data_IF_178835903770
#
_entry.id   IF_178835903770
#
_cell.length_a   1.000
_cell.length_b   1.000
_cell.length_c   1.000
_cell.angle_alpha   90.00
_cell.angle_beta   90.00
_cell.angle_gamma   90.00
#
_symmetry.space_group_name_H-M   'P 1'
#
loop_
_entity.id
_entity.type
_entity.pdbx_description
1 polymer ?
#
# COMPACT_ATOMS: atom_id res chain seq x y z
N UNK A 1 -23.80 -13.38 9.19
CA UNK A 1 -22.85 -12.04 9.47
C UNK A 1 -21.88 -11.63 8.74
N UNK A 2 -21.96 -11.40 7.41
CA UNK A 2 -20.56 -11.50 6.54
C UNK A 2 -19.65 -10.46 6.86
N UNK A 3 -18.04 -11.24 7.78
CA UNK A 3 -17.19 -10.31 8.17
C UNK A 3 -16.80 -9.30 6.60
N UNK A 4 -17.30 -8.20 7.17
CA UNK A 4 -15.88 -7.45 5.89
C UNK A 4 -14.62 -7.98 5.59
N UNK A 5 -14.83 -7.69 4.21
CA UNK A 5 -13.03 -8.22 3.32
C UNK A 5 -12.29 -7.45 4.29
N UNK A 6 -11.72 -7.46 6.06
CA UNK A 6 -10.73 -6.46 6.27
C UNK A 6 -9.38 -7.47 5.65
N UNK A 7 -8.72 -6.03 4.93
CA UNK A 7 -6.97 -7.22 4.62
C UNK A 7 -5.91 -6.66 5.72
N UNK A 8 -5.56 -7.61 6.38
CA UNK A 8 -4.96 -7.62 7.15
C UNK A 8 -3.33 -7.48 6.07
N UNK A 9 -2.55 -6.73 6.90
CA UNK A 9 -1.54 -6.49 6.44
C UNK A 9 0.10 -6.69 7.34
N UNK A 10 1.17 -7.41 6.77
CA UNK A 10 1.79 -8.20 7.65
C UNK A 10 2.79 -6.93 7.39
N UNK A 11 3.46 -6.38 8.94
CA UNK A 11 4.56 -5.73 8.98
C UNK A 11 5.87 -6.72 9.01
N UNK A 12 6.54 -6.49 8.23
CA UNK A 12 8.25 -7.21 8.16
C UNK A 12 8.80 -6.10 8.39
N UNK A 13 8.66 -4.96 9.22
CA UNK A 13 9.82 -3.60 9.41
C UNK A 13 9.54 -3.16 10.81
N UNK A 14 10.66 -2.70 11.31
CA UNK A 14 10.33 -2.24 12.05
C UNK A 14 10.09 -0.31 12.04
N UNK A 15 10.63 -0.18 10.86
CA UNK A 15 10.48 0.83 9.86
C UNK A 15 9.41 1.68 9.39
N UNK A 16 8.72 1.26 9.19
CA UNK A 16 6.70 1.94 8.78
C UNK A 16 6.27 1.56 9.84
N UNK A 17 5.06 2.79 10.36
CA UNK A 17 3.86 2.86 10.48
C UNK A 17 2.71 2.73 9.25
N UNK A 18 1.39 2.33 9.34
CA UNK A 18 0.37 2.18 8.73
C UNK A 18 -0.56 2.69 9.63
N UNK A 19 -1.35 3.66 8.73
CA UNK A 19 -3.16 3.84 9.28
C UNK A 19 -3.69 3.46 7.98
N UNK A 20 -4.83 2.91 8.01
CA UNK A 20 -5.31 2.32 9.38
C UNK A 20 -4.31 1.17 9.77
N UNK A 21 -4.24 0.97 11.05
CA UNK A 21 -3.70 -0.09 11.42
C UNK A 21 -4.25 -1.99 11.50
N UNK A 22 -5.37 -1.74 11.25
CA UNK A 22 -5.77 -3.42 11.70
C UNK A 22 -6.36 -3.70 10.43
N UNK A 23 -6.40 -3.29 8.85
CA UNK A 23 -6.57 -3.27 7.76
C UNK A 23 -7.71 -2.84 6.85
N UNK A 24 -7.70 -2.62 5.86
CA UNK A 24 -8.40 -2.51 4.96
C UNK A 24 -10.04 -2.90 4.65
N UNK A 25 -10.96 -2.27 4.77
CA UNK A 25 -12.50 -2.49 4.39
C UNK A 25 -13.12 -2.25 3.16
N UNK A 26 -13.51 -3.29 2.43
CA UNK A 26 -13.62 -3.07 1.63
C UNK A 26 -15.30 -3.41 1.79
N UNK A 27 -16.69 -2.95 1.86
CA UNK A 27 -17.77 -3.54 1.74
C UNK A 27 -18.41 -3.39 0.90
N UNK A 28 -19.47 -4.60 0.72
CA UNK A 28 -20.23 -4.44 -0.51
C UNK A 28 -21.21 -3.33 -0.61
N UNK A 29 -21.77 -3.60 -2.24
CA UNK A 29 -21.47 -4.43 -3.02
C UNK A 29 -20.38 -4.23 -3.75
N UNK A 30 -19.67 -5.83 -4.23
CA UNK A 30 -18.56 -6.00 -4.75
C UNK A 30 -18.37 -5.84 -6.31
N UNK A 31 -20.38 -5.44 -7.00
CA UNK A 31 -20.14 -5.29 -8.42
C UNK A 31 -19.84 -3.82 -9.21
N UNK A 32 -19.21 -2.91 -8.46
CA UNK A 32 -18.34 -1.55 -8.45
C UNK A 32 -17.30 -1.67 -7.87
N UNK A 33 -16.40 -0.84 -8.18
CA UNK A 33 -15.18 -0.58 -7.60
C UNK A 33 -15.29 0.37 -6.05
N UNK A 34 -14.29 -0.64 -5.27
CA UNK A 34 -14.42 0.31 -3.71
C UNK A 34 -13.14 0.20 -3.57
N UNK A 35 -13.18 1.70 -3.08
CA UNK A 35 -11.26 2.60 -3.01
C UNK A 35 -11.07 2.82 -1.12
N UNK A 36 -10.35 2.50 -0.86
CA UNK A 36 -9.53 2.90 0.30
C UNK A 36 -8.02 3.87 0.30
N UNK A 37 -7.46 4.22 1.29
CA UNK A 37 -6.38 5.13 1.07
C UNK A 37 -5.79 4.37 2.40
N UNK A 38 -4.20 4.07 2.09
CA UNK A 38 -3.69 2.97 3.43
C UNK A 38 -2.82 4.15 3.04
N UNK A 39 -2.17 4.84 4.26
CA UNK A 39 -0.98 5.72 4.63
C UNK A 39 0.44 4.82 4.90
N UNK A 40 1.75 4.70 4.35
CA UNK A 40 2.26 4.23 4.63
C UNK A 40 3.57 5.40 5.55
N UNK A 41 4.00 5.45 6.73
CA UNK A 41 5.12 6.50 7.44
C UNK A 41 6.13 6.03 7.51
N UNK A 42 7.18 6.37 7.06
CA UNK A 42 8.61 6.15 7.05
C UNK A 42 8.92 6.60 9.16
N UNK A 43 8.90 5.98 10.51
CA UNK A 43 9.29 6.46 11.14
C UNK A 43 10.86 6.56 11.61
N UNK A 44 11.68 5.70 10.44
CA UNK A 44 12.95 5.55 10.35
C UNK A 44 13.94 6.91 10.31
N UNK A 45 14.99 7.11 10.39
CA UNK A 45 16.08 8.24 10.09
C UNK A 45 16.97 8.14 8.77
N UNK A 46 16.13 7.12 8.00
CA UNK A 46 17.28 6.69 6.64
C UNK A 46 15.73 6.62 5.29
N UNK A 47 16.36 7.56 4.52
CA UNK A 47 15.25 7.18 3.54
C UNK A 47 15.14 5.79 2.89
N UNK A 48 13.67 5.01 2.66
CA UNK A 48 14.07 3.85 2.69
C UNK A 48 12.82 3.55 0.99
N UNK A 49 13.44 2.77 0.75
CA UNK A 49 12.65 2.01 -0.62
C UNK A 49 11.00 1.12 0.09
N UNK A 50 9.92 1.29 -0.17
CA UNK A 50 8.73 0.30 -0.36
C UNK A 50 8.09 -0.08 -1.41
N UNK A 51 7.35 -1.58 -1.21
CA UNK A 51 7.22 -2.46 -2.21
C UNK A 51 6.03 -3.13 -1.75
N UNK A 52 4.52 -2.47 -2.60
CA UNK A 52 3.25 -3.57 -1.97
C UNK A 52 3.11 -4.90 -2.90
N UNK A 53 2.79 -5.79 -2.71
CA UNK A 53 2.57 -6.97 -3.31
C UNK A 53 0.98 -7.17 -2.21
N UNK A 54 0.73 -8.49 -3.49
CA UNK A 54 -0.64 -8.76 -2.79
C UNK A 54 -1.19 -10.20 -3.41
N UNK A 55 -1.69 -11.00 -2.50
CA UNK A 55 -2.35 -12.55 -2.86
C UNK A 55 -3.17 -12.09 -3.72
N UNK A 56 -3.94 -11.15 -4.59
CA UNK A 56 -4.70 -11.25 -5.20
C UNK A 56 -4.88 -10.12 -6.11
N UNK A 57 -3.27 -9.81 -7.08
CA UNK A 57 -3.18 -8.71 -8.00
C UNK A 57 -4.16 -8.65 -9.01
N UNK A 58 -5.16 -9.39 -9.49
CA UNK A 58 -6.15 -9.44 -10.45
C UNK A 58 -7.55 -8.51 -9.59
N UNK A 59 -7.59 -9.04 -8.52
CA UNK A 59 -8.40 -7.73 -7.64
C UNK A 59 -8.19 -6.78 -7.45
N UNK A 60 -7.10 -6.55 -6.54
CA UNK A 60 -6.87 -4.83 -6.51
C UNK A 60 -5.81 -3.67 -7.56
N UNK A 61 -6.59 -3.04 -7.75
CA UNK A 61 -5.22 -2.03 -8.17
C UNK A 61 -4.69 -0.95 -7.63
N UNK A 62 -3.90 -0.76 -6.82
CA UNK A 62 -3.09 -0.16 -6.10
C UNK A 62 -1.94 0.83 -6.92
N UNK A 63 -1.99 2.14 -5.90
CA UNK A 63 -1.35 3.27 -6.63
C UNK A 63 -1.10 4.17 -5.87
N UNK A 64 0.71 4.92 -5.21
CA UNK A 64 1.23 3.72 -5.35
C UNK A 64 1.52 2.59 -5.45
N UNK A 65 2.27 1.71 -6.35
CA UNK A 65 2.63 -0.06 -5.70
C UNK A 65 3.98 0.12 -5.11
N UNK A 66 4.79 1.01 -5.59
CA UNK A 66 5.64 1.19 -4.47
C UNK A 66 6.88 2.68 -4.93
N UNK A 67 7.56 3.35 -3.88
CA UNK A 67 8.43 4.45 -4.15
C UNK A 67 9.49 4.24 -2.96
N UNK A 68 9.53 5.61 -2.82
CA UNK A 68 10.53 6.34 -1.59
C UNK A 68 10.02 6.96 -0.94
N UNK A 69 10.64 6.59 0.36
CA UNK A 69 10.18 7.69 1.42
C UNK A 69 11.31 8.16 2.18
N UNK A 70 11.33 9.75 2.34
CA UNK A 70 12.34 10.07 3.31
C UNK A 70 12.24 10.36 4.73
N UNK A 71 12.99 9.94 5.44
CA UNK A 71 12.49 10.23 7.35
C UNK A 71 11.71 10.90 7.45
N UNK A 72 10.96 10.29 8.26
CA UNK A 72 9.29 10.99 8.63
C UNK A 72 8.02 11.30 7.65
N UNK A 73 8.53 11.08 5.74
CA UNK A 73 7.39 10.93 4.93
C UNK A 73 6.59 9.91 5.09
N UNK A 74 5.69 10.20 4.80
CA UNK A 74 4.35 9.53 4.15
C UNK A 74 3.67 9.49 2.73
N UNK A 75 3.85 8.41 2.66
CA UNK A 75 2.98 8.19 1.04
C UNK A 75 1.56 7.91 1.68
N UNK A 76 0.87 8.59 0.76
CA UNK A 76 -0.81 7.79 0.27
C UNK A 76 -0.79 7.06 -0.54
N UNK A 77 -1.43 5.83 -0.23
CA UNK A 77 -1.51 4.58 -1.05
C UNK A 77 -2.80 4.03 -1.30
N UNK A 78 -3.62 4.64 -2.63
CA UNK A 78 -4.95 4.29 -2.94
C UNK A 78 -4.72 3.28 -3.80
N UNK A 79 -5.66 2.18 -2.50
CA UNK A 79 -5.87 0.68 -3.19
C UNK A 79 -7.33 0.56 -3.47
N UNK A 80 -8.01 0.29 -4.49
CA UNK A 80 -9.21 0.12 -5.41
C UNK A 80 -9.52 -1.64 -5.88
N UNK A 81 -10.73 -2.20 -5.03
CA UNK A 81 -10.92 -3.29 -5.53
C UNK A 81 -11.67 -3.27 -6.68
N UNK A 82 -11.67 -3.95 -7.54
CA UNK A 82 -12.37 -4.06 -8.88
C UNK A 82 -13.48 -4.96 -9.06
N UNK A 83 -14.70 -4.27 -10.03
CA UNK A 83 -15.92 -5.05 -9.67
C UNK A 83 -15.66 -6.59 -9.85
N UNK A 84 -15.93 -7.94 -9.20
CA UNK A 84 -16.09 -9.11 -8.89
C UNK A 84 -17.35 -9.76 -9.55
N UNK A 85 -17.31 -10.60 -10.81
CA UNK A 85 -17.69 -10.78 -11.27
C UNK A 85 -17.99 -12.39 -11.60
N UNK A 86 -18.27 -13.18 -10.90
CA UNK A 86 -18.90 -13.59 -9.67
C UNK A 86 -18.18 -12.85 -8.91
N UNK A 87 -18.72 -12.57 -7.63
CA UNK A 87 -18.42 -12.05 -6.30
C UNK A 87 -17.47 -13.26 -5.42
N UNK A 88 -16.18 -12.90 -5.52
CA UNK A 88 -14.97 -13.39 -4.68
C UNK A 88 -15.19 -14.57 -3.34
N UNK A 89 -15.40 -15.55 -3.52
CA UNK A 89 -15.89 -16.22 -2.08
C UNK A 89 -15.10 -16.37 -1.22
N UNK A 90 -13.29 -15.76 -1.39
CA UNK A 90 -12.22 -16.04 -1.13
C UNK A 90 -12.02 -14.67 0.11
N UNK A 91 -12.60 -14.66 0.95
CA UNK A 91 -12.49 -13.05 2.21
C UNK A 91 -11.49 -12.69 2.15
N UNK A 92 -10.16 -13.70 2.37
CA UNK A 92 -9.08 -13.77 3.06
C UNK A 92 -7.74 -12.99 2.41
N UNK A 93 -7.75 -11.72 1.07
CA UNK A 93 -7.30 -11.07 0.67
C UNK A 93 -5.85 -10.44 1.31
N UNK A 94 -4.77 -10.54 1.18
CA UNK A 94 -3.64 -10.02 1.90
C UNK A 94 -2.80 -8.95 1.22
N UNK A 95 -2.49 -7.92 1.87
CA UNK A 95 -1.10 -7.04 1.29
C UNK A 95 -0.30 -7.21 2.08
N UNK A 96 1.38 -7.49 1.56
CA UNK A 96 2.49 -7.27 1.79
C UNK A 96 3.20 -6.51 1.64
N UNK A 97 3.77 -5.84 2.98
CA UNK A 97 4.20 -4.29 2.46
C UNK A 97 5.58 -4.62 2.80
N UNK A 98 6.66 -4.29 1.82
CA UNK A 98 8.09 -4.58 1.98
C UNK A 98 8.34 -3.38 2.06
N UNK A 99 9.85 -3.14 3.20
CA UNK A 99 10.58 -1.74 3.04
C UNK A 99 12.16 -2.54 2.98
N UNK A 100 13.07 -1.36 2.72
CA UNK A 100 14.99 -1.89 3.10
C UNK A 100 14.88 0.07 3.29
N UNK A 101 16.04 0.12 3.94
CA UNK A 101 16.83 1.32 3.86
C UNK A 101 17.82 1.59 2.16
N UNK A 102 17.55 2.45 1.89
CA UNK A 102 18.79 3.00 0.69
C UNK A 102 19.91 3.44 1.38
N UNK A 103 21.05 2.93 0.43
CA UNK A 103 22.01 2.78 0.15
C UNK A 103 22.31 4.27 -0.34
N UNK A 104 23.91 4.55 0.49
CA UNK A 104 24.05 6.04 -0.04
C UNK A 104 24.15 6.51 -1.38
N UNK A 105 25.23 5.13 -2.47
CA UNK A 105 24.70 5.24 -3.63
C UNK A 105 23.82 5.37 -4.38
N UNK A 106 22.45 4.55 -3.61
CA UNK A 106 21.26 5.14 -4.65
C UNK A 106 20.67 6.07 -4.40
N UNK A 107 20.49 6.49 -2.57
CA UNK A 107 20.23 8.14 -2.40
C UNK A 107 20.83 8.87 -3.74
N UNK A 108 22.40 8.70 -3.68
CA UNK A 108 22.74 10.00 -4.59
C UNK A 108 22.18 9.54 -6.21
N UNK A 109 21.90 8.73 -6.70
CA UNK A 109 21.24 8.05 -7.91
C UNK A 109 19.49 8.77 -8.02
N UNK A 110 18.99 9.13 -6.87
CA UNK A 110 17.39 9.53 -7.13
C UNK A 110 17.24 10.38 -8.09
N UNK A 111 16.25 10.46 -8.56
CA UNK A 111 15.90 11.72 -9.35
C UNK A 111 15.55 12.71 -8.46
N UNK A 112 16.19 13.64 -8.69
CA UNK A 112 15.60 14.85 -8.08
C UNK A 112 14.23 15.63 -8.77
N UNK A 113 13.44 15.25 -8.31
CA UNK A 113 11.75 15.02 -8.52
C UNK A 113 11.27 16.68 -8.27
N UNK A 114 11.62 17.69 -9.01
CA UNK A 114 10.99 19.14 -8.84
C UNK A 114 9.76 18.29 -8.97
N UNK A 115 9.11 19.15 -7.63
CA UNK A 115 7.76 19.00 -7.02
C UNK A 115 6.72 19.58 -8.44
N UNK A 116 6.86 20.00 -9.33
CA UNK A 116 5.91 20.44 -10.18
C UNK A 116 5.35 19.57 -11.60
N UNK A 117 6.06 18.72 -11.39
CA UNK A 117 5.61 18.14 -12.52
C UNK A 117 4.63 16.42 -12.43
N UNK A 118 3.54 16.05 -12.14
CA UNK A 118 3.02 15.05 -12.19
C UNK A 118 1.48 15.08 -12.73
N UNK A 119 1.06 15.33 -13.39
CA UNK A 119 -0.53 15.03 -13.56
C UNK A 119 -0.88 13.48 -14.14
#
# INVERSE_FOLDING_TARGET
FFSPSVIHMANNSALLSYTPREGLCFPPPFDRSIENILHIKNEGNKPITYKIKTTAPTAYHVKPRMGILIAGETAKVRITLRPQTPPDATPNHKFQIEARPLTGDEVARLPVVQADQLW
#
